data_IF_344695313382
#
_entry.id   IF_344695313382
#
_cell.length_a   1.000
_cell.length_b   1.000
_cell.length_c   1.000
_cell.angle_alpha   90.00
_cell.angle_beta   90.00
_cell.angle_gamma   90.00
#
_symmetry.space_group_name_H-M   'P 1'
#
loop_
_entity.id
_entity.type
_entity.pdbx_description
1 polymer ?
#
# COMPACT_ATOMS: atom_id res chain seq x y z
N UNK A 1 -5.71 -4.05 -3.23
CA UNK A 1 -5.95 -4.62 -4.31
C UNK A 1 -5.33 -5.66 -4.41
N UNK A 2 -5.35 -6.87 -4.71
CA UNK A 2 -4.72 -8.42 -4.61
C UNK A 2 -4.06 -8.42 -5.74
N UNK A 3 -4.45 -8.16 -7.10
CA UNK A 3 -3.61 -8.35 -8.27
C UNK A 3 -3.58 -6.96 -9.02
N UNK A 4 -2.67 -6.59 -9.60
CA UNK A 4 -2.42 -5.82 -10.52
C UNK A 4 -2.52 -5.64 -12.40
N UNK A 5 -3.21 -6.86 -12.31
CA UNK A 5 -3.31 -8.14 -13.34
C UNK A 5 -1.99 -8.32 -13.59
N UNK A 6 -1.54 -8.72 -14.95
CA UNK A 6 0.01 -9.10 -16.01
C UNK A 6 -0.75 -8.33 -17.04
N UNK A 7 0.56 -7.49 -17.42
CA UNK A 7 1.21 -6.88 -18.66
C UNK A 7 1.52 -8.23 -19.78
N UNK A 8 0.32 -7.95 -20.60
CA UNK A 8 0.25 -9.19 -21.53
C UNK A 8 0.63 -8.47 -23.41
N UNK A 9 1.02 -7.22 -23.35
CA UNK A 9 1.70 -6.45 -24.41
C UNK A 9 1.13 -4.72 -24.37
N UNK A 10 1.66 -4.24 -25.63
CA UNK A 10 1.39 -2.94 -25.43
C UNK A 10 1.17 -2.78 -26.70
N UNK A 11 -0.48 -1.54 -27.10
CA UNK A 11 -0.71 -1.24 -28.78
C UNK A 11 -0.45 0.35 -28.76
N UNK A 12 0.18 0.48 -30.07
CA UNK A 12 0.14 1.60 -30.00
C UNK A 12 -0.84 2.08 -31.39
N UNK A 13 -2.20 3.04 -31.28
CA UNK A 13 -3.25 3.49 -32.17
C UNK A 13 -2.12 3.82 -33.17
N UNK A 14 -2.93 4.64 -34.03
CA UNK A 14 -2.28 4.97 -35.88
C UNK A 14 -2.73 6.36 -35.41
N UNK A 15 -3.56 7.06 -34.27
CA UNK A 15 -3.59 8.42 -34.13
C UNK A 15 -2.87 9.33 -32.79
N UNK A 16 -2.12 8.32 -32.61
CA UNK A 16 -1.12 8.82 -31.55
C UNK A 16 0.20 8.34 -31.07
N UNK A 17 1.11 9.25 -30.64
CA UNK A 17 2.42 8.25 -30.48
C UNK A 17 2.59 7.60 -29.16
N UNK A 18 1.64 7.48 -28.05
CA UNK A 18 1.73 6.82 -27.27
C UNK A 18 1.17 5.64 -27.33
N UNK A 19 1.82 4.26 -26.52
CA UNK A 19 1.61 3.38 -25.99
C UNK A 19 0.54 2.98 -24.72
N UNK A 20 -0.30 2.37 -25.30
CA UNK A 20 -0.92 1.70 -24.49
C UNK A 20 -0.85 0.63 -23.92
N UNK A 21 -0.88 0.42 -22.81
CA UNK A 21 -0.42 -1.21 -22.06
C UNK A 21 -2.01 -1.55 -21.78
N UNK A 22 -1.47 -2.78 -22.41
CA UNK A 22 -2.79 -4.18 -22.28
C UNK A 22 -2.42 -5.01 -21.11
N UNK A 23 -3.42 -4.90 -19.83
CA UNK A 23 -3.48 -5.67 -19.00
C UNK A 23 -4.61 -6.73 -19.03
N UNK A 24 -4.07 -7.89 -18.89
CA UNK A 24 -5.14 -9.24 -17.73
C UNK A 24 -5.48 -9.35 -16.88
N UNK A 25 -6.62 -9.08 -16.57
CA UNK A 25 -6.92 -9.22 -14.72
C UNK A 25 -7.94 -9.99 -14.56
N UNK A 26 -8.20 -10.82 -13.65
CA UNK A 26 -9.76 -11.18 -12.76
C UNK A 26 -10.43 -10.25 -13.04
N UNK A 27 -11.53 -10.84 -13.40
CA UNK A 27 -12.88 -10.20 -13.09
C UNK A 27 -13.01 -9.27 -11.43
N UNK A 28 -13.51 -8.23 -10.87
CA UNK A 28 -13.90 -7.85 -9.62
C UNK A 28 -14.02 -8.49 -8.80
N UNK A 29 -15.34 -9.33 -8.65
CA UNK A 29 -15.82 -10.85 -8.02
C UNK A 29 -14.81 -11.75 -7.49
N UNK A 30 -13.65 -12.07 -8.55
CA UNK A 30 -12.27 -13.01 -8.32
C UNK A 30 -11.12 -12.18 -7.76
N UNK A 31 -11.36 -10.81 -7.20
CA UNK A 31 -9.91 -10.34 -6.67
C UNK A 31 -9.95 -10.46 -5.82
N UNK A 32 -10.18 -11.64 -5.12
CA UNK A 32 -9.52 -12.29 -3.52
C UNK A 32 -8.06 -12.77 -3.64
N UNK A 33 -7.97 -13.44 -2.30
CA UNK A 33 -6.56 -14.12 -2.12
C UNK A 33 -6.61 -15.38 -2.02
N UNK A 34 -8.39 -15.85 -2.00
CA UNK A 34 -8.22 -17.70 -2.58
C UNK A 34 -8.29 -18.02 -3.93
N UNK A 35 -8.52 -16.52 -5.12
CA UNK A 35 -8.09 -16.89 -6.41
C UNK A 35 -7.19 -17.83 -6.83
N UNK A 36 -5.63 -17.17 -5.87
CA UNK A 36 -4.43 -17.82 -6.19
C UNK A 36 -4.59 -19.54 -6.09
N UNK A 37 -5.35 -19.83 -4.87
CA UNK A 37 -5.15 -21.32 -4.67
C UNK A 37 -5.68 -22.03 -5.98
N UNK A 38 -6.53 -21.25 -6.81
CA UNK A 38 -7.02 -22.06 -8.05
C UNK A 38 -6.46 -22.17 -9.24
N UNK A 39 -5.36 -21.66 -9.02
CA UNK A 39 -3.55 -21.86 -9.87
C UNK A 39 -3.04 -22.74 -10.00
N UNK A 40 -2.48 -22.86 -10.90
CA UNK A 40 -1.58 -24.26 -11.75
C UNK A 40 -0.71 -23.64 -12.17
N UNK A 41 0.57 -24.11 -12.09
CA UNK A 41 1.82 -24.01 -12.45
C UNK A 41 2.03 -25.20 -13.07
N UNK A 42 2.34 -24.60 -14.47
CA UNK A 42 3.27 -26.39 -15.45
C UNK A 42 4.38 -26.14 -15.00
N UNK A 43 4.95 -27.68 -14.19
CA UNK A 43 5.69 -27.82 -13.85
C UNK A 43 6.52 -29.04 -15.36
N UNK A 44 7.38 -30.07 -15.35
CA UNK A 44 7.75 -30.51 -16.07
C UNK A 44 7.27 -31.55 -15.86
N UNK A 45 6.70 -32.37 -14.61
CA UNK A 45 6.04 -33.56 -14.84
C UNK A 45 4.13 -33.45 -14.92
N UNK A 46 3.88 -32.14 -14.89
CA UNK A 46 2.79 -31.55 -15.29
C UNK A 46 2.29 -30.39 -14.37
N UNK A 47 0.85 -30.42 -14.64
CA UNK A 47 0.62 -29.14 -13.99
C UNK A 47 0.36 -29.10 -11.92
N UNK A 48 0.73 -28.46 -10.90
CA UNK A 48 1.12 -28.60 -9.76
C UNK A 48 -0.01 -27.05 -9.20
N UNK A 49 -0.92 -27.93 -8.41
CA UNK A 49 -1.76 -26.55 -7.35
C UNK A 49 -0.79 -25.48 -6.66
N UNK A 50 -1.19 -24.43 -7.21
CA UNK A 50 -0.33 -23.01 -6.16
C UNK A 50 -0.38 -23.18 -4.82
N UNK A 51 -1.69 -24.24 -4.25
CA UNK A 51 -2.60 -24.02 -2.98
C UNK A 51 -1.32 -24.51 -2.22
N UNK A 52 -0.83 -25.48 -2.46
CA UNK A 52 0.36 -26.41 -1.48
C UNK A 52 2.10 -25.88 -1.69
N UNK A 53 2.31 -24.55 -2.08
CA UNK A 53 3.49 -24.17 -2.27
C UNK A 53 3.14 -22.52 -1.41
N UNK A 54 1.79 -21.82 -1.61
CA UNK A 54 1.74 -20.31 -0.74
C UNK A 54 1.35 -20.82 0.68
N UNK A 55 1.81 -19.92 1.72
CA UNK A 55 1.66 -19.53 3.00
C UNK A 55 0.89 -18.06 3.12
N UNK A 56 -0.35 -18.12 3.48
CA UNK A 56 -0.74 -16.97 3.75
C UNK A 56 -0.53 -16.76 5.60
N UNK A 57 0.27 -15.51 5.60
CA UNK A 57 0.11 -14.97 7.42
C UNK A 57 -0.53 -13.59 6.92
N UNK A 58 -1.78 -13.73 8.07
CA UNK A 58 -2.13 -12.52 8.03
C UNK A 58 -0.90 -11.06 8.64
N UNK A 59 -0.72 -9.78 8.03
CA UNK A 59 0.36 -9.07 8.60
C UNK A 59 -0.63 -7.80 8.73
N UNK A 60 0.14 -7.15 10.02
CA UNK A 60 -0.81 -5.37 10.24
C UNK A 60 -0.21 -4.55 8.94
N UNK A 61 -0.89 -4.10 8.18
CA UNK A 61 -0.56 -3.25 7.41
C UNK A 61 0.07 -1.58 7.43
N UNK A 62 1.29 -1.86 7.49
CA UNK A 62 2.32 -0.53 7.77
C UNK A 62 1.08 0.43 6.53
N UNK A 63 0.19 1.24 7.15
CA UNK A 63 0.09 2.66 6.63
C UNK A 63 1.40 3.26 6.49
N UNK A 64 1.25 3.89 4.98
CA UNK A 64 2.68 4.88 4.46
C UNK A 64 3.52 4.84 5.24
N UNK A 65 4.47 4.87 5.10
CA UNK A 65 5.75 5.30 6.11
C UNK A 65 6.50 6.59 5.86
N UNK A 66 6.13 7.45 6.46
CA UNK A 66 6.42 8.59 6.21
C UNK A 66 7.57 9.25 6.60
N UNK A 67 8.71 9.67 6.00
CA UNK A 67 10.12 10.22 6.46
C UNK A 67 10.19 11.55 6.35
N UNK A 68 11.14 12.24 7.35
CA UNK A 68 11.86 13.59 7.04
C UNK A 68 13.43 13.26 7.63
N UNK A 69 14.13 13.59 6.67
CA UNK A 69 15.66 13.67 6.80
C UNK A 69 15.90 12.20 7.06
N UNK A 70 15.35 11.16 6.66
CA UNK A 70 15.47 9.69 6.41
C UNK A 70 15.20 8.82 8.24
N UNK A 71 14.48 9.77 8.75
CA UNK A 71 13.93 9.12 9.80
C UNK A 71 12.66 9.15 10.43
N UNK A 72 12.20 8.12 10.73
CA UNK A 72 10.55 7.72 10.56
C UNK A 72 9.58 8.96 11.28
N UNK A 73 8.73 9.47 11.00
CA UNK A 73 8.18 10.68 11.15
C UNK A 73 6.29 10.63 11.25
N UNK A 74 5.54 10.94 12.56
CA UNK A 74 4.44 10.81 12.44
C UNK A 74 3.79 12.22 12.48
N UNK A 75 3.28 12.39 11.14
CA UNK A 75 2.52 14.33 11.04
C UNK A 75 1.24 13.97 11.80
N UNK A 76 0.72 15.18 12.96
CA UNK A 76 -0.08 15.07 13.14
C UNK A 76 -0.72 16.42 12.70
N UNK A 77 -1.94 16.77 12.71
CA UNK A 77 -2.72 17.90 12.33
C UNK A 77 -3.62 17.92 12.86
N UNK A 78 -3.67 19.75 13.96
CA UNK A 78 -5.07 19.62 14.48
C UNK A 78 -5.27 21.09 13.98
N UNK A 79 -6.58 21.40 14.26
CA UNK A 79 -7.07 22.81 13.81
C UNK A 79 -7.17 23.24 15.72
N UNK A 80 -6.93 24.82 15.75
CA UNK A 80 -6.96 25.21 17.07
C UNK A 80 -9.12 26.05 17.41
N UNK A 81 -9.51 25.21 18.25
CA UNK A 81 -10.75 26.07 18.63
C UNK A 81 -10.86 27.49 18.90
N UNK A 82 -12.30 28.03 18.71
CA UNK A 82 -12.29 28.80 18.68
C UNK A 82 -11.94 29.72 20.13
N UNK A 83 -11.73 30.98 20.47
CA UNK A 83 -11.05 31.73 21.37
C UNK A 83 -9.77 31.23 22.37
N UNK A 84 -8.63 30.38 21.38
CA UNK A 84 -7.33 30.40 21.51
C UNK A 84 -6.80 30.68 20.49
N UNK A 85 -5.43 31.04 20.89
CA UNK A 85 -4.26 32.01 20.02
C UNK A 85 -3.62 30.38 19.59
N UNK A 86 -2.97 30.54 18.39
CA UNK A 86 -2.36 29.35 17.45
C UNK A 86 -0.81 29.48 18.77
N UNK A 87 -0.64 30.48 18.66
CA UNK A 87 1.08 30.39 19.28
C UNK A 87 1.36 29.83 21.09
N UNK A 88 -0.19 30.12 21.48
CA UNK A 88 -0.60 28.97 23.11
C UNK A 88 -0.58 28.14 22.71
N UNK A 89 -1.46 26.93 22.24
CA UNK A 89 -1.33 26.10 21.61
C UNK A 89 0.06 25.45 21.19
N UNK A 90 0.62 25.77 20.43
CA UNK A 90 2.06 25.31 19.55
C UNK A 90 2.64 25.08 20.99
N UNK A 91 3.23 26.25 21.96
CA UNK A 91 4.15 26.14 22.86
C UNK A 91 3.70 24.96 24.23
N UNK A 92 2.30 25.06 24.39
CA UNK A 92 1.74 23.86 25.17
C UNK A 92 1.96 22.15 24.66
N UNK A 93 2.00 22.34 23.27
CA UNK A 93 2.22 20.80 22.71
C UNK A 93 4.09 20.35 22.80
N UNK A 94 4.60 21.95 22.39
CA UNK A 94 6.20 21.65 22.89
C UNK A 94 6.39 21.29 24.02
N UNK A 95 6.13 21.96 25.32
CA UNK A 95 6.48 21.86 26.54
C UNK A 95 5.67 19.92 26.95
N UNK A 96 4.90 20.10 26.57
CA UNK A 96 4.14 18.32 26.82
C UNK A 96 5.09 16.97 25.95
N UNK A 97 5.50 17.27 24.96
CA UNK A 97 6.41 16.78 23.81
C UNK A 97 7.61 16.67 25.24
N UNK A 98 8.45 17.30 25.18
CA UNK A 98 9.44 17.35 25.92
C UNK A 98 9.89 16.95 27.29
N UNK A 99 8.46 17.32 27.75
CA UNK A 99 8.22 16.30 29.29
C UNK A 99 7.68 14.61 29.62
N UNK A 100 7.14 14.78 28.43
CA UNK A 100 6.72 13.00 28.57
C UNK A 100 7.34 11.82 27.23
N UNK A 101 8.21 12.46 26.56
CA UNK A 101 9.02 11.56 25.35
C UNK A 101 10.02 10.71 25.92
N UNK A 102 9.74 9.95 26.44
CA UNK A 102 10.53 8.44 26.82
C UNK A 102 11.15 8.07 25.65
N UNK A 103 12.49 8.68 25.46
CA UNK A 103 13.57 7.87 24.62
C UNK A 103 13.73 6.56 24.82
N UNK A 104 12.73 5.76 24.01
CA UNK A 104 13.19 4.17 23.84
C UNK A 104 13.85 4.34 22.35
#
# INVERSE_FOLDING_TARGET
MVTNGVLIGKYRPNNTDEEIDIVLRFPRKDRNMKTIDNLFINTVNGPYPMSNIVKYAPEKKVNKLNRIDGLRTVTISADVDTGYLVDERVKFIQNSIAQDWDKE
#
